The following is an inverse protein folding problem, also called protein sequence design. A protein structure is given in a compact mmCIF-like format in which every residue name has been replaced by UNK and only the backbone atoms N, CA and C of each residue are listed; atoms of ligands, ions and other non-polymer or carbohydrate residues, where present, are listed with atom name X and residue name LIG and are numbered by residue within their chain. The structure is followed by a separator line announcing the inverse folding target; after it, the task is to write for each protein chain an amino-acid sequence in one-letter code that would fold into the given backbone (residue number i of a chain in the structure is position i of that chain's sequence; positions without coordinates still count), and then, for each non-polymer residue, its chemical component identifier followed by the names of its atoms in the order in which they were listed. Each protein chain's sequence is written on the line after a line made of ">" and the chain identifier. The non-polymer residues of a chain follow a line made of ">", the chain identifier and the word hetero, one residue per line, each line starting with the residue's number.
data_IF_716071504155
#
_entry.id   IF_716071504155
#
_cell.length_a   1.000
_cell.length_b   1.000
_cell.length_c   1.000
_cell.angle_alpha   90.00
_cell.angle_beta   90.00
_cell.angle_gamma   90.00
#
_symmetry.space_group_name_H-M   'P 1'
#
loop_
_entity.id
_entity.type
_entity.pdbx_description
1 polymer ?
#
# COMPACT_ATOMS: atom_id res chain seq x y z
N UNK A 1 11.46 18.58 12.04
CA UNK A 1 10.59 18.80 11.19
C UNK A 1 9.95 17.96 11.31
N UNK A 2 10.30 16.44 10.51
CA UNK A 2 9.07 15.41 10.41
C UNK A 2 8.50 15.40 11.81
N UNK A 3 8.70 15.16 12.78
CA UNK A 3 8.40 14.73 13.84
C UNK A 3 8.07 16.10 14.90
N UNK A 4 7.81 17.42 14.50
CA UNK A 4 7.24 18.11 14.90
C UNK A 4 5.37 18.19 14.24
N UNK A 5 5.74 17.77 12.86
CA UNK A 5 4.30 18.03 12.15
C UNK A 5 3.92 16.35 12.76
N UNK A 6 4.49 15.13 12.87
CA UNK A 6 3.60 14.34 14.06
C UNK A 6 2.87 14.42 14.84
N UNK A 7 3.78 15.48 15.64
CA UNK A 7 3.34 15.89 17.11
C UNK A 7 2.27 17.02 17.06
N UNK A 8 2.38 18.06 16.34
CA UNK A 8 1.24 19.08 15.75
C UNK A 8 -0.07 17.98 15.17
N UNK A 9 -0.06 16.55 14.72
CA UNK A 9 -1.22 15.84 13.73
C UNK A 9 -1.82 15.06 14.75
N UNK A 10 -1.07 13.87 16.00
CA UNK A 10 -0.98 13.28 16.57
C UNK A 10 -2.85 12.90 16.87
N UNK A 11 -3.51 13.93 17.30
CA UNK A 11 -4.67 13.95 17.81
C UNK A 11 -5.52 14.49 16.69
N UNK A 12 -5.48 14.68 15.53
CA UNK A 12 -6.18 14.95 14.47
C UNK A 12 -6.82 13.76 13.80
N UNK A 13 -8.26 13.59 13.99
CA UNK A 13 -9.18 12.19 13.10
C UNK A 13 -9.34 12.50 12.23
N UNK A 14 -8.90 13.01 11.17
CA UNK A 14 -9.40 13.27 10.04
C UNK A 14 -8.16 12.27 9.32
N UNK A 15 -8.26 12.76 8.04
CA UNK A 15 -7.46 12.14 7.11
C UNK A 15 -5.64 11.29 7.57
N UNK A 16 -5.52 10.36 7.48
CA UNK A 16 -3.90 9.60 7.06
C UNK A 16 -3.27 9.84 6.43
N UNK A 17 -1.89 11.33 6.25
CA UNK A 17 -1.43 11.29 5.12
C UNK A 17 0.02 10.97 5.70
N UNK A 18 0.28 9.68 4.73
CA UNK A 18 2.00 9.20 4.89
C UNK A 18 2.23 9.53 3.07
N UNK A 19 4.00 9.83 3.85
CA UNK A 19 4.91 9.92 2.90
C UNK A 19 5.62 9.08 2.85
N UNK A 20 6.43 8.04 1.77
CA UNK A 20 7.14 7.51 1.52
C UNK A 20 7.99 8.18 1.16
N UNK A 21 9.06 7.97 1.66
CA UNK A 21 10.39 8.93 1.56
C UNK A 21 11.65 7.82 1.57
N UNK A 22 12.18 7.60 0.38
CA UNK A 22 13.45 6.86 0.00
C UNK A 22 13.17 5.11 0.65
N UNK A 23 11.42 5.20 -0.19
CA UNK A 23 10.55 3.37 0.37
C UNK A 23 11.35 2.58 -0.87
N UNK A 24 11.22 1.60 -0.87
CA UNK A 24 11.75 0.63 -1.40
C UNK A 24 10.82 -1.15 -1.56
N UNK A 25 9.97 -1.60 -1.72
CA UNK A 25 9.23 -2.37 -1.44
C UNK A 25 9.82 -3.91 -1.14
N UNK A 26 11.22 -4.02 -2.14
CA UNK A 26 12.06 -5.51 -1.68
C UNK A 26 12.84 -5.19 -0.88
N UNK A 27 13.14 -4.13 -0.54
CA UNK A 27 13.93 -3.57 0.47
C UNK A 27 13.29 -3.73 1.76
N UNK A 28 11.92 -3.50 2.18
CA UNK A 28 10.71 -3.62 2.64
C UNK A 28 10.76 -4.91 3.32
N UNK A 29 10.43 -5.80 2.60
CA UNK A 29 10.23 -6.80 2.15
C UNK A 29 11.32 -8.05 2.54
N UNK A 30 12.53 -7.80 2.35
CA UNK A 30 14.22 -8.18 3.32
C UNK A 30 13.66 -7.76 4.49
N UNK A 31 13.59 -6.65 4.78
CA UNK A 31 13.81 -6.34 6.00
C UNK A 31 12.66 -6.85 6.95
N UNK A 32 11.25 -7.35 6.60
CA UNK A 32 10.32 -7.87 7.16
C UNK A 32 10.69 -9.39 7.48
N UNK A 33 11.36 -9.76 6.59
CA UNK A 33 11.85 -11.38 6.53
C UNK A 33 12.51 -11.98 7.26
N UNK A 34 13.96 -10.81 7.45
CA UNK A 34 14.72 -10.90 8.60
C UNK A 34 14.41 -10.92 9.80
N UNK A 35 13.75 -9.99 10.42
CA UNK A 35 13.02 -9.84 11.48
C UNK A 35 12.06 -10.86 12.17
N UNK A 36 11.16 -11.50 10.70
CA UNK A 36 10.66 -12.75 10.99
C UNK A 36 11.31 -14.08 11.45
N UNK A 37 12.31 -14.06 10.80
CA UNK A 37 13.42 -14.84 10.96
C UNK A 37 13.75 -15.08 12.33
N UNK A 38 14.45 -13.87 12.48
CA UNK A 38 14.94 -13.83 14.05
C UNK A 38 14.33 -14.29 15.35
N UNK A 39 12.78 -13.80 15.09
CA UNK A 39 11.49 -14.13 15.78
C UNK A 39 11.59 -15.04 15.86
N UNK A 40 11.40 -15.75 14.58
CA UNK A 40 11.55 -17.78 14.88
C UNK A 40 12.49 -18.22 15.43
N UNK A 41 13.69 -17.77 15.22
CA UNK A 41 14.86 -18.45 16.12
C UNK A 41 15.09 -18.00 18.04
N UNK A 42 14.62 -16.90 18.17
CA UNK A 42 14.37 -16.55 19.59
C UNK A 42 13.01 -17.46 20.43
N UNK A 43 12.71 -18.14 19.19
CA UNK A 43 11.22 -18.89 19.65
C UNK A 43 10.00 -17.93 20.34
N UNK A 44 10.03 -17.00 19.63
CA UNK A 44 9.00 -15.82 19.43
C UNK A 44 8.00 -16.20 18.86
N UNK A 45 7.80 -16.67 17.53
CA UNK A 45 7.23 -17.41 16.40
C UNK A 45 7.18 -18.87 16.50
N UNK A 46 6.21 -19.58 15.62
CA UNK A 46 6.42 -20.97 15.36
C UNK A 46 6.81 -20.60 14.16
N UNK A 47 7.52 -21.17 12.83
CA UNK A 47 7.67 -21.32 11.77
C UNK A 47 6.56 -21.79 11.08
N UNK A 48 5.77 -22.72 12.08
CA UNK A 48 4.62 -23.83 11.23
C UNK A 48 3.20 -22.79 11.11
N UNK A 49 3.37 -21.66 11.96
CA UNK A 49 1.84 -20.72 12.46
C UNK A 49 2.63 -19.29 10.90
N UNK A 50 3.22 -19.13 10.55
CA UNK A 50 3.89 -18.18 9.90
C UNK A 50 2.64 -17.55 8.54
N UNK A 51 1.66 -16.70 8.62
CA UNK A 51 0.67 -16.72 7.60
C UNK A 51 0.79 -15.16 6.80
N UNK A 52 -0.49 -14.67 6.31
CA UNK A 52 -0.02 -13.68 5.06
C UNK A 52 0.04 -12.48 6.09
N UNK A 53 -1.54 -12.44 7.24
CA UNK A 53 -1.61 -11.44 8.18
C UNK A 53 -0.19 -11.57 9.51
N UNK A 54 0.40 -12.60 9.53
CA UNK A 54 1.63 -12.39 10.47
C UNK A 54 2.53 -11.74 9.63
N UNK A 55 2.97 -12.37 8.50
CA UNK A 55 3.86 -11.37 7.27
C UNK A 55 3.67 -10.26 7.78
N UNK A 56 2.14 -9.55 7.26
CA UNK A 56 2.31 -8.12 7.12
C UNK A 56 2.53 -7.47 8.37
N UNK A 57 2.29 -8.00 9.43
CA UNK A 57 2.31 -7.30 10.84
C UNK A 57 4.24 -6.98 10.57
N UNK A 58 5.10 -7.40 10.11
CA UNK A 58 6.18 -7.27 9.88
C UNK A 58 6.77 -5.83 8.61
N UNK A 59 5.65 -5.29 7.84
CA UNK A 59 5.94 -4.27 7.02
C UNK A 59 5.93 -3.28 7.70
N UNK A 60 6.15 -1.94 6.79
CA UNK A 60 6.32 -0.97 7.32
C UNK A 60 4.97 0.25 7.32
N UNK A 61 4.09 -0.78 6.71
CA UNK A 61 2.78 -0.63 6.75
C UNK A 61 2.15 -1.29 7.87
N UNK A 62 2.10 -1.87 8.48
CA UNK A 62 1.45 -2.66 9.48
C UNK A 62 -0.08 -2.13 9.84
N UNK A 63 0.25 -1.03 10.15
CA UNK A 63 -1.06 -0.09 10.78
C UNK A 63 -1.84 0.43 9.62
N UNK A 64 -1.53 0.47 8.73
CA UNK A 64 -2.33 1.04 7.33
C UNK A 64 -2.74 0.15 6.78
N UNK A 65 -4.50 0.05 6.49
CA UNK A 65 -4.74 -1.04 5.06
C UNK A 65 -4.35 -1.25 4.18
N UNK A 66 -4.30 -1.82 2.99
CA UNK A 66 -3.95 -2.04 1.72
C UNK A 66 -5.03 -1.34 0.76
N UNK A 67 -4.15 -0.68 -0.06
CA UNK A 67 -4.87 0.15 -0.92
C UNK A 67 -5.55 -0.06 -1.63
N UNK A 68 -6.86 1.03 -1.87
CA UNK A 68 -7.92 0.39 -2.82
C UNK A 68 -7.40 0.76 -4.01
N UNK A 69 -6.91 1.82 -4.12
CA UNK A 69 -6.51 2.87 -5.62
C UNK A 69 -5.02 3.08 -5.40
N UNK A 70 -4.58 2.54 -6.79
CA UNK A 70 -3.05 3.30 -7.16
C UNK A 70 -3.26 4.16 -7.71
N UNK A 71 -3.60 5.40 -8.00
CA UNK A 71 -2.73 6.49 -8.95
C UNK A 71 -1.42 6.58 -9.49
N UNK A 72 -1.09 6.31 -10.71
CA UNK A 72 0.47 6.39 -11.23
C UNK A 72 -0.48 7.76 -12.33
N UNK A 73 0.99 8.87 -12.51
CA UNK A 73 0.68 10.30 -13.10
C UNK A 73 1.65 9.74 -14.17
N UNK A 74 1.55 10.96 -15.08
CA UNK A 74 2.92 11.03 -15.88
C UNK A 74 2.74 9.81 -17.05
N UNK A 75 1.97 9.37 -17.58
CA UNK A 75 2.21 8.15 -18.42
C UNK A 75 3.09 7.30 -18.08
N UNK A 76 3.36 6.65 -17.04
CA UNK A 76 4.03 5.65 -16.40
C UNK A 76 3.67 4.72 -16.07
N UNK A 77 3.73 3.42 -16.95
CA UNK A 77 2.91 2.34 -16.36
C UNK A 77 3.61 1.19 -15.55
N UNK A 78 4.66 1.51 -14.81
CA UNK A 78 5.16 0.57 -13.84
C UNK A 78 5.22 1.07 -12.29
N UNK A 79 5.16 0.18 -11.26
CA UNK A 79 5.35 0.33 -9.88
C UNK A 79 6.71 0.93 -9.43
N UNK A 80 7.44 0.56 -9.92
CA UNK A 80 9.30 1.21 -9.70
C UNK A 80 9.51 0.69 -7.98
N UNK A 81 8.91 -0.84 -7.80
CA UNK A 81 9.38 -1.14 -6.99
C UNK A 81 8.61 -0.48 -5.66
N UNK A 82 7.23 -0.21 -5.65
CA UNK A 82 6.42 0.43 -4.64
C UNK A 82 5.43 -0.39 -4.32
N UNK A 83 5.02 -0.53 -2.73
CA UNK A 83 4.50 -1.38 -2.64
C UNK A 83 3.94 -2.88 -2.64
N UNK A 84 4.69 -3.48 -3.18
CA UNK A 84 4.37 -4.68 -4.17
C UNK A 84 4.23 -5.94 -3.54
N UNK A 85 3.50 -5.87 -2.36
CA UNK A 85 2.89 -6.74 -1.06
C UNK A 85 1.81 -5.93 -1.52
N UNK A 86 1.24 -4.53 -0.73
CA UNK A 86 -0.14 -4.35 -0.52
C UNK A 86 -0.52 -3.89 -1.74
N UNK A 87 0.19 -3.98 -2.95
CA UNK A 87 -0.95 -3.33 -4.28
C UNK A 87 -1.49 -5.08 -4.65
N UNK A 88 -1.48 -5.98 -4.01
CA UNK A 88 -1.67 -7.29 -4.54
C UNK A 88 -3.55 -7.14 -5.44
N UNK A 89 -3.88 -6.73 -4.56
CA UNK A 89 -5.36 -6.67 -4.84
C UNK A 89 -6.04 -5.18 -5.31
N UNK A 90 -4.97 -4.51 -5.30
CA UNK A 90 -5.36 -2.90 -5.49
C UNK A 90 -5.93 -2.47 -6.91
N UNK A 91 -6.70 -1.43 -7.27
CA UNK A 91 -6.68 -1.20 -8.58
C UNK A 91 -5.96 -0.36 -9.00
N UNK A 92 -5.56 -0.33 -10.41
CA UNK A 92 -4.89 0.94 -10.80
C UNK A 92 -5.45 1.72 -11.21
N UNK A 93 -5.07 3.08 -11.55
CA UNK A 93 -5.28 4.20 -12.58
C UNK A 93 -4.35 4.82 -12.87
N UNK A 94 -3.43 4.75 -14.45
CA UNK A 94 -2.80 5.58 -15.14
C UNK A 94 -3.44 6.73 -16.12
N UNK A 95 -2.84 7.75 -15.74
CA UNK A 95 -2.84 9.26 -16.42
C UNK A 95 -1.71 9.51 -16.78
N UNK A 96 -2.02 10.04 -18.17
CA UNK A 96 -0.57 10.90 -18.49
C UNK A 96 -0.04 12.50 -17.61
N UNK A 97 -0.96 12.75 -17.30
CA UNK A 97 -1.34 14.36 -16.73
C UNK A 97 0.34 14.07 -15.13
N UNK A 98 1.23 14.77 -15.35
CA UNK A 98 2.29 15.37 -14.53
C UNK A 98 1.69 15.57 -13.32
N UNK A 99 2.33 15.23 -11.93
CA UNK A 99 1.94 15.18 -11.09
C UNK A 99 1.88 16.63 -10.46
N UNK A 100 2.33 17.45 -10.77
CA UNK A 100 1.78 19.16 -10.57
C UNK A 100 0.37 19.62 -11.28
N UNK A 101 0.23 19.09 -12.49
CA UNK A 101 -0.96 19.32 -12.69
C UNK A 101 -2.29 18.27 -12.23
N UNK A 102 -1.99 17.15 -11.80
CA UNK A 102 -3.10 16.65 -10.79
C UNK A 102 -3.81 17.30 -10.52
N UNK A 103 -5.08 17.60 -10.66
CA UNK A 103 -5.97 18.56 -10.09
C UNK A 103 -7.28 18.18 -8.86
N UNK A 104 -7.75 18.46 -8.37
CA UNK A 104 -8.61 17.66 -7.57
C UNK A 104 -10.05 17.30 -8.66
N UNK A 105 -9.79 17.66 -9.81
CA UNK A 105 -10.91 17.27 -10.50
C UNK A 105 -10.11 15.83 -11.33
N UNK A 106 -9.01 15.37 -11.46
CA UNK A 106 -8.46 14.55 -11.88
C UNK A 106 -8.89 13.32 -10.86
N UNK A 107 -8.65 13.78 -9.51
CA UNK A 107 -8.85 12.69 -8.40
C UNK A 107 -10.36 12.04 -8.54
N UNK A 108 -11.14 12.95 -8.76
CA UNK A 108 -12.39 13.08 -8.71
C UNK A 108 -12.65 11.64 -10.19
N UNK A 109 -12.12 12.23 -11.06
CA UNK A 109 -12.36 11.09 -12.40
C UNK A 109 -11.63 9.47 -11.92
N UNK A 110 -10.89 9.31 -11.02
CA UNK A 110 -9.75 8.58 -10.84
C UNK A 110 -11.16 8.27 -9.58
N UNK A 111 -11.30 8.26 -9.05
CA UNK A 111 -12.68 7.85 -7.69
C UNK A 111 -13.66 6.74 -8.46
N UNK A 112 -14.15 8.04 -9.44
CA UNK A 112 -15.36 7.62 -10.43
C UNK A 112 -15.15 6.34 -11.26
N UNK A 113 -13.45 6.66 -12.01
CA UNK A 113 -13.42 5.27 -12.66
C UNK A 113 -13.11 3.91 -12.11
N UNK A 114 -12.86 3.96 -10.60
CA UNK A 114 -13.06 2.96 -9.32
C UNK A 114 -13.81 2.64 -9.15
N UNK A 115 -15.35 3.46 -8.80
CA UNK A 115 -16.36 3.05 -8.39
C UNK A 115 -17.07 2.46 -9.64
N UNK A 116 -16.72 2.31 -10.93
CA UNK A 116 -17.18 1.64 -11.92
C UNK A 116 -16.65 0.59 -11.89
N UNK A 117 -15.36 -0.06 -11.38
CA UNK A 117 -15.03 -1.45 -11.78
C UNK A 117 -15.90 -2.52 -10.96
N UNK A 118 -16.29 -3.50 -10.79
CA UNK A 118 -16.53 -4.90 -10.76
C UNK A 118 -14.87 -5.67 -9.86
N UNK A 119 -14.67 -5.34 -8.69
CA UNK A 119 -13.60 -6.16 -7.98
C UNK A 119 -14.41 -7.60 -7.43
N UNK A 120 -13.36 -8.67 -7.96
CA UNK A 120 -13.69 -10.18 -7.88
C UNK A 120 -12.81 -10.91 -6.82
N UNK A 121 -11.65 -9.94 -6.60
CA UNK A 121 -10.84 -10.27 -5.16
C UNK A 121 -10.49 -12.16 -5.63
N UNK A 122 -10.24 -12.25 -6.93
CA UNK A 122 -9.89 -13.29 -7.31
C UNK A 122 -11.18 -14.43 -7.04
N UNK A 123 -12.04 -14.26 -7.21
CA UNK A 123 -13.33 -14.97 -7.55
C UNK A 123 -13.60 -15.24 -8.86
N UNK A 124 -13.97 -16.68 -9.21
CA UNK A 124 -14.76 -16.69 -10.97
C UNK A 124 -16.19 -16.54 -10.54
N UNK A 125 -17.10 -15.78 -11.03
CA UNK A 125 -18.31 -15.61 -11.06
C UNK A 125 -18.65 -16.76 -11.71
N UNK A 126 -19.62 -18.02 -11.26
CA UNK A 126 -20.15 -19.14 -11.78
C UNK A 126 -21.50 -18.50 -12.98
N UNK A 127 -20.67 -18.53 -14.08
CA UNK A 127 -21.82 -18.02 -15.42
C UNK A 127 -23.07 -18.66 -15.38
N UNK A 128 -24.16 -18.00 -14.93
CA UNK A 128 -25.13 -18.42 -15.39
C UNK A 128 -25.87 -18.95 -17.00
#
# INVERSE_FOLDING_TARGET
>A
RIRELEEATANNGGLNFTIALNYGSRDEITRAARKLAKDCAAGKVNPDTIDESLFNSYLDTNDIPDPDLMIRTSGEQRLSNYLLWQLAYSEFYFTDIPWPAFTKEELIKAVEEYNRRHRRFGGVEEAE
#
